data_IF_221456447565
#
_entry.id   IF_221456447565
#
_cell.length_a   1.000
_cell.length_b   1.000
_cell.length_c   1.000
_cell.angle_alpha   90.00
_cell.angle_beta   90.00
_cell.angle_gamma   90.00
#
_symmetry.space_group_name_H-M   'P 1'
#
loop_
_entity.id
_entity.type
_entity.pdbx_description
1 polymer ?
#
# COMPACT_ATOMS: atom_id res chain seq x y z
N UNK A 1 43.74 -7.97 1.60
CA UNK A 1 44.07 -8.16 2.55
C UNK A 1 42.86 -8.06 3.58
N UNK A 2 42.67 -9.66 3.91
CA UNK A 2 41.34 -9.39 5.04
C UNK A 2 41.17 -9.46 6.01
N UNK A 3 40.72 -8.23 6.52
CA UNK A 3 41.05 -7.65 8.07
C UNK A 3 39.94 -8.65 8.79
N UNK A 4 39.80 -10.06 9.37
CA UNK A 4 39.48 -10.43 10.14
C UNK A 4 38.35 -9.60 11.22
N UNK A 5 37.28 -9.31 10.87
CA UNK A 5 36.51 -8.01 11.41
C UNK A 5 36.22 -9.72 12.59
N UNK A 6 36.65 -9.05 13.87
CA UNK A 6 36.60 -10.43 15.39
C UNK A 6 34.91 -10.55 15.18
N UNK A 7 34.21 -11.80 15.54
CA UNK A 7 32.92 -11.75 15.59
C UNK A 7 32.73 -11.76 17.16
N UNK A 8 33.79 -11.50 17.81
CA UNK A 8 33.71 -10.79 19.38
C UNK A 8 33.21 -9.78 19.42
N UNK A 9 32.89 -8.70 18.49
CA UNK A 9 32.11 -7.11 18.95
C UNK A 9 31.02 -7.39 19.32
N UNK A 10 30.61 -6.99 20.91
CA UNK A 10 28.88 -6.78 21.22
C UNK A 10 28.23 -6.12 20.80
N UNK A 11 29.16 -5.12 19.86
CA UNK A 11 28.71 -3.55 18.90
C UNK A 11 28.05 -4.26 17.44
N UNK A 12 28.97 -5.33 17.22
CA UNK A 12 28.47 -5.98 15.75
C UNK A 12 27.01 -6.94 16.09
N UNK A 13 27.24 -7.52 16.48
CA UNK A 13 25.91 -8.26 17.47
C UNK A 13 24.26 -7.04 17.75
N UNK A 14 24.59 -5.70 18.72
CA UNK A 14 23.75 -5.23 18.74
C UNK A 14 23.33 -4.15 17.30
N UNK A 15 24.14 -3.94 16.85
CA UNK A 15 23.89 -3.07 15.17
C UNK A 15 23.20 -3.84 14.14
N UNK A 16 23.57 -5.31 14.08
CA UNK A 16 22.62 -6.42 13.09
C UNK A 16 21.40 -6.41 13.44
N UNK A 17 21.63 -6.12 14.93
CA UNK A 17 19.61 -7.05 15.49
C UNK A 17 19.19 -5.55 15.30
N UNK A 18 19.45 -4.02 15.39
CA UNK A 18 18.88 -3.06 15.00
C UNK A 18 18.26 -3.23 13.51
N UNK A 19 19.06 -3.27 13.05
CA UNK A 19 19.02 -2.82 11.81
C UNK A 19 17.90 -4.11 10.97
N UNK A 20 17.86 -5.18 11.27
CA UNK A 20 17.00 -6.37 11.24
C UNK A 20 15.66 -5.78 12.05
N UNK A 21 15.55 -5.13 12.56
CA UNK A 21 13.88 -5.15 13.36
C UNK A 21 13.39 -3.81 12.93
N UNK A 22 14.38 -2.54 12.22
CA UNK A 22 14.10 -1.90 11.27
C UNK A 22 13.59 -2.28 9.84
N UNK A 23 14.51 -3.49 9.39
CA UNK A 23 13.46 -4.04 7.98
C UNK A 23 12.60 -4.77 8.17
N UNK A 24 12.16 -5.83 9.23
CA UNK A 24 11.41 -6.28 9.47
C UNK A 24 10.04 -4.89 9.90
N UNK A 25 10.12 -4.38 10.49
CA UNK A 25 8.97 -2.65 10.77
C UNK A 25 8.87 -2.08 9.55
N UNK A 26 9.77 -1.97 8.73
CA UNK A 26 9.19 -1.40 7.08
C UNK A 26 8.53 -2.37 6.11
N UNK A 27 8.87 -3.21 6.59
CA UNK A 27 8.19 -4.76 5.62
C UNK A 27 6.65 -4.64 5.91
N UNK A 28 6.74 -4.59 7.07
CA UNK A 28 5.15 -4.77 8.46
C UNK A 28 4.51 -3.56 7.09
N UNK A 29 4.86 -2.05 7.54
CA UNK A 29 4.25 -0.84 7.25
C UNK A 29 4.09 -1.02 5.62
N UNK A 30 4.84 -1.17 4.40
CA UNK A 30 4.87 -1.40 3.53
C UNK A 30 3.79 -2.84 2.75
N UNK A 31 3.86 -3.73 3.34
CA UNK A 31 3.11 -4.60 3.90
C UNK A 31 1.67 -4.45 3.69
N UNK A 32 1.08 -3.88 4.87
CA UNK A 32 0.44 -3.06 5.40
C UNK A 32 -0.92 -2.48 4.39
N UNK A 33 0.21 -1.55 3.62
CA UNK A 33 0.03 -0.41 2.23
C UNK A 33 -0.39 -1.18 0.98
N UNK A 34 0.47 -2.41 1.50
CA UNK A 34 0.18 -3.31 -0.35
C UNK A 34 -1.51 -3.76 0.13
N UNK A 35 -2.20 -4.58 1.00
CA UNK A 35 -3.12 -5.53 1.74
C UNK A 35 -4.48 -3.97 1.75
N UNK A 36 -3.83 -3.26 1.99
CA UNK A 36 -5.02 -2.15 2.03
C UNK A 36 -5.50 -1.89 0.28
N UNK A 37 -4.32 -1.65 -0.47
CA UNK A 37 -4.45 -1.23 -1.73
C UNK A 37 -5.38 -2.47 -2.24
N UNK A 38 -5.16 -3.58 -2.00
CA UNK A 38 -5.77 -4.72 -2.68
C UNK A 38 -7.19 -4.86 -1.91
N UNK A 39 -7.70 -4.44 -0.43
CA UNK A 39 -9.07 -4.56 -0.07
C UNK A 39 -9.78 -3.36 -1.06
N UNK A 40 -9.21 -2.10 -1.69
CA UNK A 40 -9.69 -1.42 -1.96
C UNK A 40 -9.72 -1.64 -3.75
N UNK A 41 -9.11 -2.38 -4.37
CA UNK A 41 -9.27 -2.72 -5.85
C UNK A 41 -10.40 -4.16 -5.39
N UNK A 42 -10.33 -4.98 -4.63
CA UNK A 42 -11.53 -5.71 -4.49
C UNK A 42 -12.93 -5.19 -4.03
N UNK A 43 -13.12 -4.55 -3.63
CA UNK A 43 -14.40 -3.52 -3.25
C UNK A 43 -14.72 -3.11 -4.52
N UNK A 44 -13.91 -1.99 -5.31
CA UNK A 44 -13.81 -1.29 -6.67
C UNK A 44 -14.35 -2.61 -7.66
N UNK A 45 -13.83 -3.56 -7.81
CA UNK A 45 -13.47 -4.54 -8.36
C UNK A 45 -14.85 -5.77 -8.74
N UNK A 46 -15.33 -5.78 -7.40
CA UNK A 46 -16.33 -6.96 -6.90
C UNK A 46 -17.31 -6.26 -6.00
N UNK A 47 -17.24 -5.94 -4.70
CA UNK A 47 -18.12 -4.93 -3.99
C UNK A 47 -18.87 -4.76 -5.05
N UNK A 48 -18.83 -3.30 -5.09
CA UNK A 48 -19.56 -2.36 -6.02
C UNK A 48 -20.32 -3.49 -6.75
N UNK A 49 -19.88 -4.58 -8.07
CA UNK A 49 -20.83 -4.92 -9.02
C UNK A 49 -21.66 -6.13 -8.21
N UNK A 50 -21.06 -6.48 -7.24
CA UNK A 50 -22.18 -7.69 -6.31
C UNK A 50 -23.57 -7.24 -5.82
N UNK A 51 -23.62 -5.63 -5.31
CA UNK A 51 -24.53 -4.95 -5.20
C UNK A 51 -25.25 -4.35 -6.02
N UNK A 52 -24.88 -4.43 -7.13
CA UNK A 52 -25.17 -2.92 -8.49
C UNK A 52 -26.83 -3.33 -8.88
N UNK A 53 -27.68 -4.56 -8.82
CA UNK A 53 -28.93 -4.18 -9.15
C UNK A 53 -29.69 -3.63 -7.72
N UNK A 54 -29.14 -3.22 -6.35
CA UNK A 54 -29.37 -2.68 -5.26
C UNK A 54 -29.23 -1.18 -5.23
N UNK A 55 -28.28 -0.76 -5.78
CA UNK A 55 -27.66 0.06 -6.03
C UNK A 55 -28.47 1.12 -7.85
N UNK A 56 -28.37 0.20 -8.49
CA UNK A 56 -29.15 1.03 -9.97
C UNK A 56 -30.05 1.95 -9.43
N UNK A 57 -31.16 1.63 -8.97
CA UNK A 57 -32.00 2.85 -8.42
C UNK A 57 -31.95 4.17 -8.01
N UNK A 58 -30.28 4.31 -7.62
CA UNK A 58 -29.53 5.41 -7.37
C UNK A 58 -28.77 5.90 -8.40
N UNK A 59 -29.01 7.28 -9.60
CA UNK A 59 -28.40 7.89 -10.64
C UNK A 59 -27.44 8.93 -10.13
N UNK A 60 -26.71 8.74 -10.94
CA UNK A 60 -25.37 9.65 -11.10
C UNK A 60 -25.00 10.43 -12.08
N UNK A 61 -25.29 11.40 -12.68
CA UNK A 61 -25.11 11.86 -13.72
C UNK A 61 -26.00 11.54 -14.80
N UNK A 62 -27.18 10.89 -14.06
CA UNK A 62 -28.04 10.57 -15.33
C UNK A 62 -27.90 8.70 -16.07
N UNK A 63 -27.41 8.15 -15.12
CA UNK A 63 -27.11 6.67 -15.67
C UNK A 63 -26.98 6.27 -13.81
N UNK A 64 -27.65 4.85 -13.94
CA UNK A 64 -27.22 4.18 -13.04
C UNK A 64 -25.95 3.52 -11.90
N UNK A 65 -26.30 3.33 -11.04
CA UNK A 65 -25.01 3.77 -10.43
C UNK A 65 -23.85 2.65 -10.74
N UNK A 66 -24.35 1.45 -10.47
CA UNK A 66 -23.47 0.30 -11.15
C UNK A 66 -22.77 0.42 -12.20
N UNK A 67 -23.62 1.18 -13.20
CA UNK A 67 -23.27 0.75 -14.38
C UNK A 67 -22.14 2.21 -14.56
N UNK A 68 -22.25 3.04 -14.04
CA UNK A 68 -21.89 4.53 -13.97
C UNK A 68 -20.30 4.04 -13.23
N UNK A 69 -20.65 2.81 -11.97
CA UNK A 69 -18.73 2.48 -10.99
C UNK A 69 -18.35 1.43 -12.27
N UNK A 70 -18.82 0.73 -12.75
CA UNK A 70 -18.40 -0.10 -13.96
C UNK A 70 -17.39 0.74 -14.75
N UNK A 71 -18.30 1.86 -15.83
CA UNK A 71 -17.68 2.79 -16.90
C UNK A 71 -16.48 3.76 -16.28
N UNK A 72 -16.81 4.60 -15.28
CA UNK A 72 -15.78 5.64 -14.93
C UNK A 72 -15.47 5.71 -13.01
N UNK A 73 -15.93 5.41 -12.16
CA UNK A 73 -16.28 5.42 -10.87
C UNK A 73 -15.29 4.40 -10.31
N UNK A 74 -14.68 3.31 -10.99
CA UNK A 74 -14.09 2.15 -10.12
C UNK A 74 -12.15 2.97 -10.55
N UNK A 75 -12.30 3.64 -12.02
CA UNK A 75 -11.63 3.98 -13.13
C UNK A 75 -10.91 4.99 -11.31
N UNK A 76 -11.21 5.96 -11.63
CA UNK A 76 -11.13 7.58 -10.99
C UNK A 76 -10.56 6.29 -9.47
N UNK A 77 -11.44 5.80 -8.75
CA UNK A 77 -10.98 5.09 -7.53
C UNK A 77 -9.66 4.62 -7.76
N UNK A 78 -9.42 3.84 -8.61
CA UNK A 78 -7.93 3.10 -8.54
C UNK A 78 -6.87 4.63 -9.30
N UNK A 79 -7.08 5.98 -10.01
CA UNK A 79 -6.33 6.62 -10.03
C UNK A 79 -5.66 7.46 -8.82
N UNK A 80 -6.58 7.78 -7.93
CA UNK A 80 -6.75 8.54 -6.71
C UNK A 80 -5.78 7.31 -5.21
N UNK A 81 -6.21 6.31 -5.69
CA UNK A 81 -5.62 4.84 -5.06
C UNK A 81 -4.06 5.21 -5.46
N UNK A 82 -3.67 5.15 -6.75
CA UNK A 82 -2.55 5.29 -6.91
C UNK A 82 -1.77 6.47 -6.24
N UNK A 83 -1.95 7.56 -6.59
CA UNK A 83 -1.38 8.75 -6.15
C UNK A 83 -1.48 8.84 -4.54
N UNK A 84 -2.48 8.47 -3.60
CA UNK A 84 -2.66 7.68 -2.26
C UNK A 84 -1.34 7.04 -1.70
N UNK A 85 -1.41 5.65 -2.57
CA UNK A 85 -0.28 4.78 -2.20
C UNK A 85 1.11 5.54 -2.10
N UNK A 86 1.28 6.22 -3.80
CA UNK A 86 2.90 6.92 -3.73
C UNK A 86 2.97 8.13 -2.58
N UNK A 87 2.15 8.36 -2.36
CA UNK A 87 2.24 9.26 -1.01
C UNK A 87 2.87 8.54 0.17
N UNK A 88 1.87 7.63 0.54
CA UNK A 88 1.73 6.70 1.48
C UNK A 88 2.94 5.98 2.04
N UNK A 89 3.65 5.80 0.59
CA UNK A 89 4.61 4.32 0.11
C UNK A 89 6.41 5.81 0.53
N UNK A 90 6.20 7.04 0.01
CA UNK A 90 7.01 7.69 0.44
C UNK A 90 7.11 8.37 1.71
N UNK A 91 5.73 8.43 2.25
CA UNK A 91 5.67 8.79 4.06
C UNK A 91 6.73 7.72 5.12
N UNK A 92 6.55 6.34 4.52
CA UNK A 92 7.04 4.75 5.11
C UNK A 92 8.50 5.35 4.67
N UNK A 93 9.34 5.93 3.71
CA UNK A 93 9.99 5.60 3.02
C UNK A 93 11.40 6.56 3.69
N UNK A 94 10.84 7.83 4.08
CA UNK A 94 11.33 8.89 5.10
C UNK A 94 11.32 8.57 6.47
N UNK A 95 10.65 7.80 6.76
CA UNK A 95 10.42 7.21 8.65
C UNK A 95 11.73 5.95 8.58
N UNK A 96 12.32 5.00 7.63
CA UNK A 96 12.84 4.28 7.79
C UNK A 96 14.22 4.57 7.13
N UNK A 97 14.12 5.80 6.32
CA UNK A 97 15.24 6.47 5.80
C UNK A 97 15.82 6.04 4.73
N UNK A 98 14.85 5.62 3.67
CA UNK A 98 15.18 4.62 2.20
C UNK A 98 14.70 5.32 1.37
N UNK A 99 14.18 6.51 1.39
CA UNK A 99 13.83 7.29 0.69
C UNK A 99 15.26 7.72 -0.68
N UNK A 100 15.23 7.48 -2.18
CA UNK A 100 16.34 8.30 -3.06
C UNK A 100 16.08 9.60 -2.54
N UNK A 101 17.01 9.94 -3.73
CA UNK A 101 17.80 11.49 -3.90
C UNK A 101 17.37 11.80 -5.34
#
# INVERSE_FOLDING_TARGET
>A
MPLVENADDPKGATVAATDQINGAAYWKKTSGLMWTMLAIWFVASFGIHFFATALNPIHILGFPLGFYMAAQGSLIIFVVGLFWFAKRQNEIDEEFGVQED
#
